data_IF_906334696180
#
_entry.id   IF_906334696180
#
_cell.length_a   1.000
_cell.length_b   1.000
_cell.length_c   1.000
_cell.angle_alpha   90.00
_cell.angle_beta   90.00
_cell.angle_gamma   90.00
#
_symmetry.space_group_name_H-M   'P 1'
#
loop_
_entity.id
_entity.type
_entity.pdbx_description
1 polymer ?
#
# COMPACT_ATOMS: atom_id res chain seq x y z
N UNK A 1 -9.55 14.46 16.81
CA UNK A 1 -8.59 13.59 17.79
C UNK A 1 -8.77 12.20 17.44
N UNK A 2 -7.97 11.70 16.87
CA UNK A 2 -8.26 9.80 16.72
C UNK A 2 -7.78 8.96 18.16
N UNK A 3 -8.48 8.66 18.11
CA UNK A 3 -8.84 7.52 19.89
C UNK A 3 -8.33 6.71 19.30
N UNK A 4 -6.84 6.63 20.67
CA UNK A 4 -5.98 5.68 20.22
C UNK A 4 -6.70 3.89 19.93
N UNK A 5 -7.40 4.25 20.80
CA UNK A 5 -8.30 2.70 21.31
C UNK A 5 -8.56 1.99 19.57
N UNK A 6 -8.89 3.27 18.26
CA UNK A 6 -9.59 2.57 17.40
C UNK A 6 -8.62 2.04 16.45
N UNK A 7 -6.94 2.76 17.12
CA UNK A 7 -5.55 1.90 16.37
C UNK A 7 -5.51 0.41 16.60
N UNK A 8 -5.67 0.37 18.43
CA UNK A 8 -5.68 -1.04 18.67
C UNK A 8 -6.53 -2.23 18.14
N UNK A 9 -7.13 -1.82 17.80
CA UNK A 9 -8.51 -2.54 17.23
C UNK A 9 -8.24 -2.91 15.71
N UNK A 10 -7.37 -2.39 15.02
CA UNK A 10 -7.28 -2.54 13.63
C UNK A 10 -5.94 -2.66 13.45
N UNK A 11 -4.95 -2.89 14.43
CA UNK A 11 -3.46 -3.47 14.57
C UNK A 11 -3.00 -4.76 13.81
N UNK A 12 -3.85 -5.40 13.81
CA UNK A 12 -4.37 -6.62 13.09
C UNK A 12 -4.24 -7.14 11.79
N UNK A 13 -5.28 -6.08 11.42
CA UNK A 13 -5.20 -5.87 9.99
C UNK A 13 -4.99 -5.06 9.30
N UNK A 14 -3.91 -4.18 10.38
CA UNK A 14 -3.08 -3.39 9.28
C UNK A 14 -1.79 -3.75 8.87
N UNK A 15 -1.58 -4.95 9.82
CA UNK A 15 -0.14 -5.71 9.96
C UNK A 15 -0.44 -6.54 8.85
N UNK A 16 -2.03 -7.30 8.52
CA UNK A 16 -2.45 -7.72 7.85
C UNK A 16 -1.73 -7.77 5.83
N UNK A 17 -2.67 -6.35 5.88
CA UNK A 17 -2.48 -5.35 5.14
C UNK A 17 -0.80 -5.13 4.18
N UNK A 18 -0.18 -4.59 5.46
CA UNK A 18 1.87 -4.24 5.37
C UNK A 18 2.33 -5.63 4.70
N UNK A 19 2.03 -6.79 5.19
CA UNK A 19 2.33 -8.28 5.40
C UNK A 19 2.31 -8.67 3.60
N UNK A 20 0.92 -8.59 3.19
CA UNK A 20 0.52 -9.06 2.31
C UNK A 20 1.12 -7.93 1.57
N UNK A 21 1.37 -6.95 1.41
CA UNK A 21 1.50 -6.06 -0.13
C UNK A 21 3.58 -6.17 -0.03
N UNK A 22 3.97 -6.67 1.06
CA UNK A 22 5.70 -7.07 0.92
C UNK A 22 5.66 -8.05 -0.12
N UNK A 23 4.89 -9.07 0.81
CA UNK A 23 4.92 -10.55 0.29
C UNK A 23 4.45 -10.61 -1.30
N UNK A 24 3.48 -9.67 -1.74
CA UNK A 24 3.04 -9.79 -3.20
C UNK A 24 3.55 -9.11 -4.07
N UNK A 25 4.46 -8.29 -3.51
CA UNK A 25 5.65 -7.41 -4.41
C UNK A 25 6.35 -8.11 -4.51
N UNK A 26 7.37 -8.69 -3.58
CA UNK A 26 8.35 -9.70 -3.58
C UNK A 26 7.94 -10.71 -4.46
N UNK A 27 6.62 -11.91 -4.17
CA UNK A 27 6.39 -12.76 -5.09
C UNK A 27 5.92 -11.75 -6.94
N UNK A 28 5.53 -11.00 -6.93
CA UNK A 28 5.39 -9.79 -8.44
C UNK A 28 7.29 -10.22 -9.16
N UNK A 29 8.36 -9.62 -7.93
CA UNK A 29 9.80 -9.36 -8.57
C UNK A 29 9.95 -10.18 -9.07
N UNK A 30 10.27 -11.61 -8.32
CA UNK A 30 10.75 -13.25 -8.46
C UNK A 30 10.20 -13.77 -9.91
N UNK A 31 8.82 -12.77 -10.42
CA UNK A 31 7.86 -13.33 -11.33
C UNK A 31 9.52 -13.13 -12.58
N UNK A 32 9.55 -14.02 -13.83
CA UNK A 32 10.25 -13.42 -15.07
C UNK A 32 9.97 -11.94 -15.68
N UNK A 33 10.76 -11.34 -16.44
CA UNK A 33 10.23 -9.96 -16.96
C UNK A 33 9.41 -10.21 -17.87
N UNK A 34 9.41 -11.24 -18.69
CA UNK A 34 8.27 -11.34 -19.83
C UNK A 34 7.00 -11.48 -18.98
N UNK A 35 6.70 -11.91 -17.92
CA UNK A 35 5.48 -11.78 -17.15
C UNK A 35 4.92 -10.67 -16.20
N UNK A 36 5.97 -10.20 -15.79
CA UNK A 36 6.21 -8.79 -15.03
C UNK A 36 5.42 -7.29 -16.20
N UNK A 37 6.13 -7.53 -17.51
CA UNK A 37 6.27 -6.80 -18.79
C UNK A 37 5.19 -6.65 -19.08
N UNK A 38 4.29 -5.27 -18.58
CA UNK A 38 2.88 -4.62 -18.91
C UNK A 38 3.51 -2.70 -18.87
N UNK A 39 2.57 -1.99 -19.71
CA UNK A 39 2.48 -1.19 -19.63
C UNK A 39 1.31 -0.73 -19.90
N UNK A 40 0.41 0.15 -19.25
CA UNK A 40 -1.05 0.79 -19.46
C UNK A 40 -1.09 1.99 -19.29
N UNK A 41 -1.80 3.09 -19.89
CA UNK A 41 -1.69 4.40 -19.37
C UNK A 41 -0.62 5.31 -19.04
N UNK A 42 0.79 4.81 -19.84
CA UNK A 42 2.07 5.20 -19.94
C UNK A 42 2.15 4.91 -18.60
N UNK A 43 1.86 4.05 -17.84
CA UNK A 43 2.68 3.16 -16.45
C UNK A 43 3.26 1.95 -16.72
N UNK A 44 4.50 1.72 -16.27
CA UNK A 44 5.10 0.60 -16.29
C UNK A 44 4.68 -0.26 -15.29
N UNK A 45 5.34 -1.84 -15.50
CA UNK A 45 4.66 -2.81 -14.45
C UNK A 45 4.91 -2.47 -13.18
N UNK A 46 6.04 -1.88 -12.27
CA UNK A 46 6.23 -1.32 -10.99
C UNK A 46 4.87 -0.26 -10.57
N UNK A 47 4.97 0.92 -11.52
CA UNK A 47 3.94 1.87 -10.92
C UNK A 47 2.50 0.80 -10.78
N UNK A 48 2.10 0.02 -11.97
CA UNK A 48 0.71 -0.50 -11.97
C UNK A 48 0.66 -1.57 -11.00
N UNK A 49 1.52 -2.22 -10.38
CA UNK A 49 1.61 -3.34 -9.09
C UNK A 49 1.11 -2.10 -8.30
N UNK A 50 1.89 -1.16 -8.01
CA UNK A 50 1.15 -0.28 -6.54
C UNK A 50 -0.12 0.72 -6.85
N UNK A 51 -0.66 0.79 -8.10
CA UNK A 51 -1.96 1.31 -8.66
C UNK A 51 -3.18 0.07 -8.75
N UNK A 52 -2.12 -0.87 -8.86
CA UNK A 52 -3.27 -2.12 -8.80
C UNK A 52 -3.79 -2.17 -7.16
N UNK A 53 -2.88 -2.56 -6.55
CA UNK A 53 -2.82 -2.49 -5.04
C UNK A 53 -4.11 -1.53 -4.41
N UNK A 54 -3.93 -0.18 -5.07
CA UNK A 54 -4.75 0.61 -4.23
C UNK A 54 -6.39 0.77 -4.91
N UNK A 55 -6.41 0.15 -6.19
CA UNK A 55 -7.55 0.11 -6.97
C UNK A 55 -8.61 -0.78 -6.51
N UNK A 56 -8.07 -2.13 -5.53
CA UNK A 56 -8.88 -3.02 -4.35
C UNK A 56 -9.77 -2.34 -3.69
N UNK A 57 -9.05 -1.21 -3.02
CA UNK A 57 -9.77 -0.21 -1.92
C UNK A 57 -10.49 0.79 -2.45
N UNK A 58 -10.43 0.82 -3.52
CA UNK A 58 -11.69 1.90 -4.44
C UNK A 58 -13.33 1.73 -3.76
N UNK A 59 -13.43 2.04 -2.99
CA UNK A 59 -15.11 1.55 -2.41
C UNK A 59 -15.65 3.24 -2.16
N UNK A 60 -16.77 3.52 -2.23
CA UNK A 60 -17.61 4.15 -1.98
C UNK A 60 -17.92 5.23 -0.55
N UNK A 61 -17.73 6.31 -0.29
CA UNK A 61 -17.53 6.96 0.98
C UNK A 61 -18.89 6.58 1.84
N UNK A 62 -20.11 6.09 1.38
CA UNK A 62 -21.57 5.55 1.74
C UNK A 62 -21.37 4.45 2.04
N UNK A 63 -20.10 3.33 2.14
CA UNK A 63 -20.13 2.14 2.85
C UNK A 63 -20.09 2.17 3.77
N UNK A 64 -20.56 1.54 4.95
CA UNK A 64 -20.84 1.29 6.29
C UNK A 64 -18.98 1.13 6.70
N UNK A 65 -19.11 1.41 7.95
CA UNK A 65 -17.87 1.65 8.59
C UNK A 65 -17.80 0.10 9.44
N UNK A 66 -16.49 -0.62 9.14
CA UNK A 66 -16.71 -1.99 10.45
C UNK A 66 -15.61 -1.34 11.31
N UNK A 67 -15.77 -1.57 12.78
CA UNK A 67 -14.87 -0.95 13.01
C UNK A 67 -13.92 -1.16 13.60
N UNK A 68 -13.92 -2.75 13.07
CA UNK A 68 -12.53 -3.72 12.88
C UNK A 68 -11.39 -3.09 11.93
N UNK A 69 -12.01 -2.32 11.25
CA UNK A 69 -10.86 -2.34 9.82
C UNK A 69 -10.71 -0.75 9.36
N UNK A 70 -9.32 0.12 8.71
CA UNK A 70 -8.83 0.83 8.54
C UNK A 70 -9.93 1.30 7.20
N UNK A 71 -9.95 2.29 6.66
CA UNK A 71 -10.20 3.22 5.82
C UNK A 71 -9.89 2.61 4.41
N UNK A 72 -10.55 2.31 3.52
CA UNK A 72 -10.00 1.99 2.07
C UNK A 72 -8.48 2.91 1.82
N UNK A 73 -8.99 4.04 1.60
CA UNK A 73 -7.40 5.43 1.63
C UNK A 73 -6.14 4.82 2.29
N UNK A 74 -6.64 4.34 3.65
CA UNK A 74 -6.09 3.98 4.93
C UNK A 74 -5.00 2.82 4.53
N UNK A 75 -5.70 2.14 4.07
CA UNK A 75 -5.13 0.33 3.79
C UNK A 75 -4.41 0.41 2.18
N UNK A 76 -4.87 1.32 1.21
CA UNK A 76 -3.80 1.62 0.33
C UNK A 76 -2.69 2.27 0.62
N UNK A 77 -2.91 3.80 1.22
CA UNK A 77 -1.84 4.57 1.23
C UNK A 77 -0.67 4.53 2.60
N UNK A 78 -0.94 3.60 3.25
CA UNK A 78 0.10 3.66 4.62
C UNK A 78 0.98 2.38 4.55
N UNK A 79 0.28 0.86 4.08
CA UNK A 79 1.42 0.15 3.60
C UNK A 79 2.64 0.61 2.61
N UNK A 80 1.88 1.69 1.43
CA UNK A 80 2.81 2.09 0.55
C UNK A 80 4.19 2.81 1.32
N UNK A 81 3.36 4.05 1.69
CA UNK A 81 4.57 4.52 2.43
C UNK A 81 5.28 4.26 3.18
N UNK A 82 5.47 3.18 3.88
CA UNK A 82 6.51 2.29 4.47
C UNK A 82 7.52 1.58 3.07
N UNK A 83 6.87 0.75 2.07
CA UNK A 83 7.49 0.49 1.18
C UNK A 83 8.85 1.90 0.02
N UNK A 84 10.26 1.25 0.53
CA UNK A 84 11.14 2.56 -0.09
C UNK A 84 10.87 2.17 -1.98
N UNK A 85 10.08 0.75 -2.33
CA UNK A 85 10.19 0.58 -3.40
C UNK A 85 8.45 1.19 -4.25
N UNK A 86 8.26 1.60 -3.43
CA UNK A 86 7.37 2.39 -3.99
C UNK A 86 7.62 3.88 -3.81
N UNK A 87 8.24 4.59 -3.05
CA UNK A 87 9.44 5.84 -2.94
C UNK A 87 9.70 6.05 -4.56
N UNK A 88 10.07 4.81 -4.72
CA UNK A 88 11.29 4.57 -5.85
C UNK A 88 11.26 5.02 -7.60
N UNK A 89 9.23 4.11 -7.70
CA UNK A 89 8.45 3.89 -9.01
C UNK A 89 7.87 5.14 -8.82
N UNK A 90 7.36 5.95 -7.71
CA UNK A 90 6.89 7.07 -8.41
C UNK A 90 7.45 8.38 -8.23
N UNK A 91 9.05 7.92 -7.64
CA UNK A 91 10.32 9.39 -7.35
C UNK A 91 9.55 10.23 -6.51
N UNK A 92 9.08 9.84 -5.24
CA UNK A 92 8.54 10.51 -4.03
C UNK A 92 9.80 11.11 -3.54
N UNK A 93 10.24 12.34 -3.18
CA UNK A 93 10.99 13.26 -2.58
C UNK A 93 11.32 13.00 -1.58
N UNK A 94 12.55 13.37 -0.59
CA UNK A 94 12.43 12.74 0.74
C UNK A 94 11.32 13.58 1.81
N UNK A 95 10.56 13.32 2.60
CA UNK A 95 9.57 13.66 3.80
C UNK A 95 8.26 14.08 3.03
N UNK A 96 8.36 13.62 1.53
CA UNK A 96 7.37 13.89 1.20
C UNK A 96 6.14 13.49 1.60
N UNK A 97 4.73 13.39 1.25
CA UNK A 97 3.65 12.42 2.05
C UNK A 97 3.26 11.29 1.76
N UNK A 98 4.04 10.45 0.87
CA UNK A 98 3.95 9.07 0.46
C UNK A 98 5.58 8.52 0.84
N UNK A 99 6.51 9.61 1.52
CA UNK A 99 7.59 8.85 1.38
C UNK A 99 7.88 9.88 3.18
N UNK A 100 7.28 9.26 4.14
CA UNK A 100 8.08 9.44 5.43
C UNK A 100 9.26 9.09 6.01
N UNK A 101 9.96 10.17 6.44
CA UNK A 101 11.57 9.68 6.76
C UNK A 101 11.24 8.47 7.93
N UNK A 102 10.64 8.15 8.96
CA UNK A 102 10.23 7.23 9.41
C UNK A 102 9.36 5.77 8.79
N UNK A 103 10.13 4.86 8.21
CA UNK A 103 9.47 3.92 7.69
C UNK A 103 9.24 2.94 8.83
N UNK A 104 7.89 1.96 8.91
CA UNK A 104 8.04 0.72 9.75
C UNK A 104 8.26 -0.46 8.69
N UNK A 105 9.11 -1.99 8.91
CA UNK A 105 9.37 -2.66 8.43
C UNK A 105 8.62 -4.00 9.57
N UNK A 106 8.13 -4.79 8.20
CA UNK A 106 7.95 -5.85 9.00
C UNK A 106 8.32 -7.07 8.07
N UNK A 107 8.71 -8.28 8.50
CA UNK A 107 8.97 -9.27 7.69
C UNK A 107 9.03 -9.19 6.10
#
# INVERSE_FOLDING_TARGET
MMSWESGLRQDPENLGDFSGDRLAYEAFQSLPDRRRALSVAGFGSERLFFIGHCVKWCRSLTEHRNEGYARGRSRCIVPLMHMPEFSEAFGCGAKAYMNPERKCSFW
#
